data_IF_704555481859
#
_entry.id   IF_704555481859
#
_cell.length_a   1.000
_cell.length_b   1.000
_cell.length_c   1.000
_cell.angle_alpha   90.00
_cell.angle_beta   90.00
_cell.angle_gamma   90.00
#
_symmetry.space_group_name_H-M   'P 1'
#
loop_
_entity.id
_entity.type
_entity.pdbx_description
1 polymer ?
#
# COMPACT_ATOMS: atom_id res chain seq x y z
N UNK A 1 22.28 22.11 14.80
CA UNK A 1 23.64 22.02 14.43
C UNK A 1 24.30 20.20 15.11
N UNK A 2 23.90 19.27 15.88
CA UNK A 2 24.22 17.95 15.98
C UNK A 2 23.21 17.35 15.60
N UNK A 3 22.25 17.54 15.07
CA UNK A 3 20.80 16.62 14.50
C UNK A 3 21.28 16.42 13.06
N UNK A 4 21.81 17.69 12.28
CA UNK A 4 21.89 17.71 10.69
C UNK A 4 23.55 16.69 10.89
N UNK A 5 24.72 16.63 11.77
CA UNK A 5 25.90 15.53 11.84
C UNK A 5 24.90 14.23 12.05
N UNK A 6 24.21 14.16 12.96
CA UNK A 6 23.33 12.36 12.66
C UNK A 6 23.17 11.78 11.70
N UNK A 7 22.06 13.03 11.18
CA UNK A 7 21.74 12.72 9.53
C UNK A 7 23.04 12.87 8.63
N UNK A 8 24.03 13.19 9.20
CA UNK A 8 25.17 12.97 8.15
C UNK A 8 26.41 11.55 7.97
N UNK A 9 26.10 11.47 9.59
CA UNK A 9 27.12 10.19 10.05
C UNK A 9 26.29 8.77 9.68
N UNK A 10 25.41 8.62 9.08
CA UNK A 10 25.43 7.08 8.42
C UNK A 10 25.61 6.80 6.71
N UNK A 11 26.14 7.69 6.51
CA UNK A 11 26.62 7.78 4.65
C UNK A 11 27.84 7.21 4.38
N UNK A 12 27.76 5.63 5.40
CA UNK A 12 28.38 4.21 4.59
C UNK A 12 27.13 3.86 3.70
N UNK A 13 27.29 3.38 2.37
CA UNK A 13 26.46 3.34 1.24
C UNK A 13 25.56 2.09 1.80
N UNK A 14 24.57 2.38 2.77
CA UNK A 14 23.83 1.18 3.44
C UNK A 14 23.38 0.39 2.15
N UNK A 15 23.05 -0.80 2.09
CA UNK A 15 22.91 -1.59 0.64
C UNK A 15 21.25 -1.79 1.22
N UNK A 16 21.08 -0.99 -0.33
CA UNK A 16 19.21 -0.81 -0.21
C UNK A 16 18.58 -2.54 -0.26
N UNK A 17 19.22 -3.53 -0.77
CA UNK A 17 19.14 -4.78 -0.74
C UNK A 17 19.02 -5.45 0.80
N UNK A 18 19.83 -5.05 2.01
CA UNK A 18 19.54 -5.29 3.28
C UNK A 18 18.17 -4.78 3.66
N UNK A 19 18.14 -3.42 3.43
CA UNK A 19 17.35 -2.07 3.97
C UNK A 19 15.96 -2.82 3.23
N UNK A 20 15.54 -3.55 1.95
CA UNK A 20 14.67 -3.92 1.53
C UNK A 20 14.10 -5.36 2.10
N UNK A 21 15.13 -6.38 2.24
CA UNK A 21 14.84 -7.20 2.83
C UNK A 21 14.57 -7.44 4.65
N UNK A 22 15.16 -6.51 5.56
CA UNK A 22 14.69 -6.84 6.19
C UNK A 22 13.10 -5.69 6.88
N UNK A 23 13.34 -4.85 5.65
CA UNK A 23 11.38 -4.53 5.83
C UNK A 23 10.59 -5.67 5.28
N UNK A 24 10.36 -6.58 4.65
CA UNK A 24 10.01 -7.46 4.57
C UNK A 24 10.05 -8.55 5.55
N UNK A 25 10.89 -8.88 6.38
CA UNK A 25 11.10 -9.70 7.40
C UNK A 25 10.12 -8.85 8.57
N UNK A 26 10.48 -7.31 8.93
CA UNK A 26 9.39 -6.92 9.55
C UNK A 26 7.83 -7.01 9.35
N UNK A 27 7.70 -7.00 7.57
CA UNK A 27 6.50 -6.77 7.43
C UNK A 27 5.52 -8.65 7.94
N UNK A 28 6.39 -9.39 7.36
CA UNK A 28 6.17 -10.84 8.05
C UNK A 28 6.02 -11.26 9.18
N UNK A 29 6.79 -10.25 10.21
CA UNK A 29 6.76 -10.87 11.98
C UNK A 29 5.45 -9.23 12.02
N UNK A 30 5.48 -8.65 11.25
CA UNK A 30 3.99 -7.61 11.65
C UNK A 30 2.69 -8.96 11.55
N UNK A 31 2.61 -9.58 10.72
CA UNK A 31 1.23 -10.09 10.14
C UNK A 31 1.08 -11.58 11.29
N UNK A 32 2.77 -12.31 11.67
CA UNK A 32 2.52 -13.34 12.57
C UNK A 32 2.35 -12.54 14.29
N UNK A 33 2.53 -11.35 14.57
CA UNK A 33 2.11 -11.10 15.76
C UNK A 33 1.08 -10.39 15.53
N UNK A 34 0.12 -9.93 14.53
CA UNK A 34 -1.15 -9.61 14.49
C UNK A 34 -2.08 -10.68 14.74
N UNK A 35 -1.60 -12.14 14.18
CA UNK A 35 -2.30 -13.73 14.59
C UNK A 35 -2.18 -13.87 15.76
N UNK A 36 -1.18 -13.51 16.35
CA UNK A 36 -1.39 -13.74 17.96
C UNK A 36 -1.86 -12.42 18.82
N UNK A 37 -2.02 -12.00 18.59
CA UNK A 37 -3.15 -10.97 19.08
C UNK A 37 -2.20 -9.33 19.91
N UNK A 38 -0.21 -9.62 19.42
CA UNK A 38 -0.22 -8.66 20.09
C UNK A 38 0.06 -7.45 19.27
N UNK A 39 -1.09 -6.77 18.99
CA UNK A 39 -1.78 -5.35 17.86
C UNK A 39 -0.81 -4.05 18.14
N UNK A 40 -0.27 -4.25 19.08
CA UNK A 40 0.94 -3.07 19.16
C UNK A 40 2.19 -2.97 19.26
N UNK A 41 3.06 -4.41 18.93
CA UNK A 41 4.09 -4.97 18.72
C UNK A 41 3.73 -4.85 16.78
N UNK A 42 3.13 -5.16 16.11
CA UNK A 42 2.82 -5.75 14.69
C UNK A 42 2.68 -4.26 14.25
N UNK A 43 1.81 -3.40 14.69
CA UNK A 43 1.79 -2.12 14.39
C UNK A 43 3.38 -1.37 14.32
N UNK A 44 4.06 -1.68 15.86
CA UNK A 44 5.48 -1.00 15.38
C UNK A 44 6.38 -1.61 14.08
N UNK A 45 6.06 -2.98 14.31
CA UNK A 45 6.77 -3.78 12.67
C UNK A 45 6.28 -3.39 11.72
N UNK A 46 4.75 -2.87 11.50
CA UNK A 46 4.37 -2.29 10.29
C UNK A 46 5.16 -0.98 10.08
N UNK A 47 4.96 0.17 10.99
CA UNK A 47 5.91 1.02 10.90
C UNK A 47 7.49 0.85 10.35
N UNK A 48 7.99 0.24 11.22
CA UNK A 48 9.58 -0.02 10.54
C UNK A 48 9.55 -0.49 9.74
N UNK A 49 8.75 -1.24 8.98
CA UNK A 49 8.87 -2.09 7.61
C UNK A 49 8.80 -0.77 6.30
N UNK A 50 7.59 0.06 6.79
CA UNK A 50 7.22 1.18 5.68
C UNK A 50 8.35 2.02 5.54
N UNK A 51 8.93 2.62 7.02
CA UNK A 51 10.14 3.05 6.71
C UNK A 51 11.47 2.60 6.55
N UNK A 52 12.28 1.08 6.59
CA UNK A 52 13.22 0.80 5.89
C UNK A 52 12.58 0.39 4.49
N UNK A 53 11.38 0.12 3.90
CA UNK A 53 11.05 -0.06 2.43
C UNK A 53 11.71 1.69 1.77
N UNK A 54 10.75 2.43 2.30
CA UNK A 54 10.61 3.79 1.51
C UNK A 54 12.46 4.19 1.56
N UNK A 55 13.01 4.02 2.46
CA UNK A 55 14.48 3.94 2.51
C UNK A 55 15.68 3.30 1.68
N UNK A 56 15.19 2.06 1.52
CA UNK A 56 15.52 1.12 0.41
C UNK A 56 15.44 1.42 -0.81
N UNK A 57 14.31 1.74 -1.27
CA UNK A 57 13.63 1.88 -2.78
C UNK A 57 14.09 3.35 -2.97
N UNK A 58 14.20 4.59 -2.23
CA UNK A 58 14.40 6.05 -2.21
C UNK A 58 16.13 5.85 -3.07
N UNK A 59 16.52 4.88 -2.34
CA UNK A 59 18.52 5.06 -2.33
C UNK A 59 18.69 4.16 -3.66
N UNK A 60 17.95 3.17 -3.83
CA UNK A 60 17.76 2.38 -5.62
C UNK A 60 17.44 3.24 -6.75
N UNK A 61 16.44 4.18 -5.77
CA UNK A 61 15.60 5.13 -7.04
C UNK A 61 16.74 5.97 -7.59
N UNK A 62 17.54 6.68 -6.33
CA UNK A 62 18.52 7.50 -6.39
C UNK A 62 19.59 7.59 -7.12
N UNK A 63 20.23 6.03 -6.94
CA UNK A 63 21.17 5.29 -7.55
C UNK A 63 21.47 4.95 -9.22
N UNK A 64 20.15 4.86 -9.54
CA UNK A 64 19.58 4.44 -11.22
C UNK A 64 19.22 5.12 -11.75
N UNK A 65 18.58 6.45 -11.22
CA UNK A 65 17.82 7.53 -11.90
C UNK A 65 17.59 9.21 -10.98
N UNK A 66 18.31 9.49 -10.55
CA UNK A 66 18.78 10.44 -9.83
C UNK A 66 17.50 11.35 -8.84
N UNK A 67 17.67 12.29 -8.73
CA UNK A 67 17.09 12.91 -7.65
C UNK A 67 15.61 13.60 -8.22
N UNK A 68 15.65 13.72 -9.22
CA UNK A 68 13.92 13.98 -9.75
C UNK A 68 13.28 12.71 -10.39
N UNK A 69 13.76 11.46 -9.96
CA UNK A 69 13.41 10.56 -9.88
C UNK A 69 12.65 10.13 -8.34
N UNK A 70 13.44 10.50 -7.67
CA UNK A 70 13.01 10.11 -6.17
C UNK A 70 12.24 11.54 -5.73
N UNK A 71 11.91 12.44 -6.17
CA UNK A 71 10.35 13.62 -5.75
C UNK A 71 9.78 12.60 -6.36
N UNK A 72 9.36 12.16 -7.24
CA UNK A 72 8.13 11.56 -7.78
C UNK A 72 7.91 10.37 -7.20
N UNK A 73 9.02 9.64 -6.86
CA UNK A 73 8.56 8.47 -6.04
C UNK A 73 8.10 8.63 -4.58
N UNK A 74 8.64 10.06 -3.79
CA UNK A 74 8.29 10.43 -2.91
C UNK A 74 6.98 10.75 -3.04
N UNK A 75 6.46 11.37 -3.37
CA UNK A 75 4.79 12.23 -3.58
C UNK A 75 4.27 11.07 -4.50
N UNK A 76 4.34 9.98 -4.79
CA UNK A 76 3.62 8.89 -4.81
C UNK A 76 3.65 8.02 -3.29
N UNK A 77 4.65 7.70 -2.55
CA UNK A 77 4.58 7.40 -1.57
C UNK A 77 3.75 8.12 -0.11
N UNK A 78 4.10 9.40 -0.37
CA UNK A 78 2.68 9.95 0.06
C UNK A 78 1.63 10.25 0.25
N UNK A 79 1.50 10.51 -1.08
CA UNK A 79 -0.34 9.90 -1.85
C UNK A 79 -0.06 8.76 -1.53
N UNK A 80 0.22 7.39 -1.01
CA UNK A 80 0.20 6.27 -0.96
C UNK A 80 -0.41 6.03 0.69
N UNK A 81 0.23 7.19 1.35
CA UNK A 81 0.19 7.28 2.84
C UNK A 81 -1.29 7.42 2.93
N UNK A 82 -1.56 9.03 2.39
CA UNK A 82 -2.66 9.46 2.45
C UNK A 82 -4.18 8.67 2.15
N UNK A 83 -4.11 7.49 1.04
CA UNK A 83 -4.95 6.95 0.76
C UNK A 83 -5.08 6.24 1.43
N UNK A 84 -4.05 5.33 2.30
CA UNK A 84 -4.35 4.06 3.56
C UNK A 84 -4.93 5.18 4.72
N UNK A 85 -4.87 6.45 5.24
CA UNK A 85 -5.38 6.95 6.02
C UNK A 85 -7.05 7.10 5.99
N UNK A 86 -7.02 7.33 4.56
CA UNK A 86 -8.70 8.23 4.42
C UNK A 86 -9.31 6.46 4.24
N UNK A 87 -8.71 5.46 3.89
CA UNK A 87 -9.42 4.54 3.96
C UNK A 87 -9.46 3.87 5.41
N UNK A 88 -8.56 4.01 6.20
CA UNK A 88 -8.23 3.53 7.30
C UNK A 88 -9.48 4.14 8.44
N UNK A 89 -9.47 5.46 8.10
CA UNK A 89 -10.37 6.26 8.86
C UNK A 89 -12.30 5.97 8.57
N UNK A 90 -12.13 6.04 7.04
CA UNK A 90 -13.45 5.30 6.82
C UNK A 90 -13.64 3.82 7.25
N UNK A 91 -13.10 3.26 7.63
CA UNK A 91 -13.03 1.29 7.86
C UNK A 91 -13.42 1.65 9.57
N UNK A 92 -12.80 2.27 10.32
CA UNK A 92 -12.51 2.57 11.50
C UNK A 92 -14.04 3.18 12.12
N UNK A 93 -14.72 4.65 11.68
CA UNK A 93 -15.78 4.59 11.69
C UNK A 93 -17.07 3.75 11.17
N UNK A 94 -17.06 2.86 10.06
CA UNK A 94 -17.60 2.07 10.23
C UNK A 94 -17.68 0.68 10.85
N UNK A 95 -16.46 0.22 11.10
CA UNK A 95 -16.47 -0.70 11.86
C UNK A 95 -17.05 0.08 13.66
N UNK A 96 -16.80 1.10 14.49
CA UNK A 96 -17.43 1.45 15.45
C UNK A 96 -18.72 1.86 15.36
N UNK A 97 -19.47 2.13 14.45
CA UNK A 97 -20.30 2.25 14.31
C UNK A 97 -21.10 0.92 14.15
N UNK A 98 -20.83 0.45 13.32
CA UNK A 98 -21.83 -0.99 12.82
C UNK A 98 -21.68 -2.12 13.81
N UNK A 99 -20.33 -2.13 14.30
CA UNK A 99 -19.97 -3.68 14.91
C UNK A 99 -20.18 -3.20 16.59
N UNK A 100 -19.40 -1.84 16.81
CA UNK A 100 -19.38 -1.88 18.07
C UNK A 100 -20.76 -1.20 18.74
N UNK A 101 -21.24 -0.21 17.76
CA UNK A 101 -22.69 0.47 17.69
C UNK A 101 -22.68 2.11 18.97
N UNK A 102 -21.04 2.20 18.54
CA UNK A 102 -20.35 3.56 19.87
C UNK A 102 -21.20 4.86 18.75
N UNK A 103 -21.26 4.93 17.24
CA UNK A 103 -21.62 6.12 16.50
C UNK A 103 -23.31 5.81 15.61
N UNK A 104 -23.80 6.82 15.65
CA UNK A 104 -24.83 6.82 14.82
C UNK A 104 -24.68 6.15 13.62
N UNK A 105 -25.09 5.37 13.06
CA UNK A 105 -24.86 4.93 11.50
C UNK A 105 -25.99 4.99 10.65
N UNK A 106 -26.21 5.78 9.86
CA UNK A 106 -27.41 6.15 9.18
C UNK A 106 -27.16 5.98 7.43
N UNK A 107 -28.11 6.46 6.50
CA UNK A 107 -27.66 6.47 5.00
C UNK A 107 -26.84 7.55 4.89
N UNK A 108 -26.79 8.47 5.90
CA UNK A 108 -26.05 10.16 5.76
C UNK A 108 -24.56 9.40 5.58
N UNK A 109 -24.32 8.85 6.81
CA UNK A 109 -23.19 8.43 7.33
C UNK A 109 -21.95 7.09 6.34
N UNK A 110 -23.32 6.44 6.08
CA UNK A 110 -23.12 5.22 4.73
C UNK A 110 -22.52 6.13 3.74
N UNK A 111 -22.74 7.40 3.10
CA UNK A 111 -22.99 8.11 2.00
C UNK A 111 -21.26 8.73 1.92
N UNK A 112 -21.02 9.24 3.48
CA UNK A 112 -20.12 9.89 3.96
C UNK A 112 -18.91 8.92 3.53
N UNK A 113 -18.93 8.10 4.67
CA UNK A 113 -17.93 6.90 4.96
C UNK A 113 -17.23 6.18 3.41
N UNK A 114 -18.55 5.87 2.39
CA UNK A 114 -18.51 5.51 1.38
C UNK A 114 -17.38 6.58 -0.09
N UNK A 115 -17.53 7.45 0.12
CA UNK A 115 -16.68 8.87 -0.60
C UNK A 115 -15.33 8.85 0.01
N UNK A 116 -15.54 9.01 1.12
CA UNK A 116 -13.70 8.79 2.13
C UNK A 116 -13.26 7.83 1.25
N UNK A 117 -13.74 6.10 1.08
CA UNK A 117 -13.18 5.56 0.82
C UNK A 117 -12.81 5.44 -0.68
N UNK A 118 -13.69 6.07 -1.31
CA UNK A 118 -13.41 6.30 -2.63
C UNK A 118 -12.38 7.10 -2.94
N UNK A 119 -12.24 8.37 -2.71
CA UNK A 119 -11.35 9.17 -2.51
C UNK A 119 -9.73 8.56 -2.08
N UNK A 120 -10.16 7.94 -1.03
CA UNK A 120 -9.16 7.30 -0.49
C UNK A 120 -8.36 6.28 -1.49
N UNK A 121 -9.27 5.11 -2.74
CA UNK A 121 -9.16 4.55 -3.26
C UNK A 121 -8.74 5.04 -5.33
N UNK A 122 -8.74 6.56 -5.25
CA UNK A 122 -8.71 6.96 -6.16
C UNK A 122 -7.02 7.71 -6.52
N UNK A 123 -7.05 7.96 -5.05
CA UNK A 123 -5.29 8.57 -4.50
C UNK A 123 -4.66 7.30 -4.54
N UNK A 124 -4.81 6.38 -4.13
CA UNK A 124 -3.96 4.86 -4.23
C UNK A 124 -3.77 4.90 -5.91
N UNK A 125 -4.68 4.45 -6.65
CA UNK A 125 -4.66 4.90 -7.97
C UNK A 125 -3.26 5.49 -8.52
N UNK A 126 -3.78 7.00 -8.42
CA UNK A 126 -2.93 7.87 -8.47
C UNK A 126 -1.16 7.80 -8.07
N UNK A 127 -1.33 7.27 -6.99
CA UNK A 127 -0.06 7.02 -6.24
C UNK A 127 0.65 5.95 -6.46
N UNK A 128 -0.05 4.78 -7.26
CA UNK A 128 0.61 3.82 -7.94
C UNK A 128 1.07 3.85 -9.39
N UNK A 129 0.19 4.55 -9.88
CA UNK A 129 0.38 4.93 -11.54
C UNK A 129 1.71 6.14 -11.33
N UNK A 130 2.22 6.59 -10.48
CA UNK A 130 3.38 7.68 -10.55
C UNK A 130 4.33 6.95 -9.98
N UNK A 131 4.32 5.77 -8.66
CA UNK A 131 5.03 5.03 -8.59
C UNK A 131 5.73 4.11 -9.74
N UNK A 132 5.01 3.71 -10.64
CA UNK A 132 5.07 2.82 -11.37
C UNK A 132 5.69 3.41 -12.59
N UNK A 133 5.45 4.67 -13.10
CA UNK A 133 6.32 5.27 -14.11
C UNK A 133 7.77 5.45 -13.82
N UNK A 134 8.32 5.08 -12.90
CA UNK A 134 9.54 5.43 -11.98
C UNK A 134 9.98 4.01 -11.86
N UNK A 135 9.36 3.43 -11.40
CA UNK A 135 10.27 1.82 -10.93
C UNK A 135 10.21 0.99 -12.20
N UNK A 136 9.20 1.04 -13.05
CA UNK A 136 9.19 0.31 -14.65
C UNK A 136 10.02 0.28 -15.24
N UNK A 137 11.20 1.13 -15.03
CA UNK A 137 12.81 1.37 -15.59
C UNK A 137 13.52 -0.12 -15.40
N UNK A 138 12.87 -0.25 -13.86
CA UNK A 138 13.67 -1.67 -13.71
C UNK A 138 13.24 -3.04 -13.87
N UNK A 139 13.21 -3.93 -14.46
CA UNK A 139 13.05 -5.36 -15.56
C UNK A 139 12.90 -6.14 -14.46
N UNK A 140 13.53 -6.26 -13.57
CA UNK A 140 13.28 -7.28 -12.13
C UNK A 140 12.07 -6.86 -11.79
N UNK A 141 11.41 -5.79 -11.86
CA UNK A 141 10.63 -5.30 -10.84
C UNK A 141 9.18 -5.23 -11.81
N UNK A 142 9.06 -5.37 -13.43
CA UNK A 142 7.92 -4.88 -13.81
C UNK A 142 6.88 -5.84 -13.49
N UNK A 143 6.92 -7.45 -13.74
CA UNK A 143 5.96 -8.56 -13.07
C UNK A 143 5.31 -8.18 -11.64
N UNK A 144 6.46 -7.27 -10.58
CA UNK A 144 5.47 -6.79 -9.66
C UNK A 144 4.73 -5.88 -9.56
N UNK A 145 5.03 -4.87 -10.36
CA UNK A 145 4.58 -3.44 -10.77
C UNK A 145 3.33 -3.61 -11.27
N UNK A 146 3.06 -4.86 -11.87
CA UNK A 146 1.42 -5.12 -13.08
C UNK A 146 0.86 -5.66 -11.92
N UNK A 147 1.29 -6.60 -11.20
CA UNK A 147 0.37 -7.33 -10.22
C UNK A 147 -0.26 -6.02 -9.29
N UNK A 148 0.95 -5.15 -8.48
CA UNK A 148 0.51 -4.05 -7.71
C UNK A 148 -0.77 -2.86 -8.78
N UNK A 149 -0.56 -2.61 -9.72
CA UNK A 149 -1.59 -2.20 -10.34
C UNK A 149 -2.85 -2.71 -10.30
N UNK A 150 -2.69 -3.94 -11.15
CA UNK A 150 -4.31 -4.33 -10.86
C UNK A 150 -5.14 -4.52 -9.48
N UNK A 151 -4.16 -4.31 -8.56
CA UNK A 151 -4.35 -4.32 -6.90
C UNK A 151 -4.73 -3.32 -6.80
N UNK A 152 -4.16 -2.20 -7.06
CA UNK A 152 -4.97 -1.04 -6.93
C UNK A 152 -6.18 -0.59 -8.10
N UNK A 153 -6.59 -1.37 -9.07
CA UNK A 153 -7.72 -1.04 -9.76
C UNK A 153 -9.16 -2.14 -9.23
N UNK A 154 -8.41 -3.08 -8.76
CA UNK A 154 -9.47 -4.27 -7.80
C UNK A 154 -9.84 -3.58 -6.27
N UNK A 155 -9.04 -2.67 -5.83
CA UNK A 155 -9.20 -1.68 -4.64
C UNK A 155 -9.96 -0.76 -4.99
N UNK A 156 -10.15 -0.52 -6.47
CA UNK A 156 -10.99 1.33 -6.63
C UNK A 156 -12.06 0.59 -6.94
N UNK A 157 -12.70 -0.32 -7.63
CA UNK A 157 -13.72 -1.18 -8.08
C UNK A 157 -14.49 -1.60 -6.49
N UNK A 158 -13.82 -2.02 -5.55
CA UNK A 158 -14.42 -2.71 -4.32
C UNK A 158 -15.12 -1.21 -3.60
N UNK A 159 -14.29 -0.46 -3.33
CA UNK A 159 -14.68 1.42 -3.50
C UNK A 159 -16.21 1.81 -3.88
N UNK A 160 -15.91 1.35 -5.28
CA UNK A 160 -17.29 1.72 -6.05
C UNK A 160 -18.40 0.96 -6.06
N UNK A 161 -18.30 -0.30 -5.52
CA UNK A 161 -19.12 -1.49 -5.01
C UNK A 161 -20.00 -0.83 -4.31
N UNK A 162 -20.26 0.39 -2.89
CA UNK A 162 -21.20 0.55 -2.46
C UNK A 162 -22.30 1.58 -3.18
N UNK A 163 -21.56 1.85 -4.34
CA UNK A 163 -22.78 3.05 -5.07
C UNK A 163 -23.20 2.63 -6.15
N UNK A 164 -23.45 1.49 -6.40
CA UNK A 164 -23.93 0.52 -7.87
C UNK A 164 -25.39 0.12 -7.29
N UNK A 165 -25.79 0.28 -6.30
CA UNK A 165 -27.21 0.68 -6.26
C UNK A 165 -27.52 2.04 -5.91
N UNK A 166 -27.16 2.71 -5.32
CA UNK A 166 -27.53 3.99 -5.90
C UNK A 166 -27.82 4.88 -6.78
N UNK A 167 -26.55 4.05 -7.93
CA UNK A 167 -27.09 4.77 -9.42
C UNK A 167 -27.52 3.67 -10.28
N UNK A 168 -28.02 2.56 -9.39
CA UNK A 168 -28.67 1.75 -10.24
C UNK A 168 -30.68 1.67 -9.79
N UNK A 169 -30.65 2.44 -8.79
CA UNK A 169 -32.41 3.02 -8.48
C UNK A 169 -32.63 1.47 -8.06
N UNK A 170 -32.48 0.28 -7.56
CA UNK A 170 -32.59 -1.02 -7.40
C UNK A 170 -32.11 -1.31 -6.17
N UNK A 171 -33.20 -1.89 -5.36
CA UNK A 171 -33.04 -1.69 -3.62
C UNK A 171 -32.69 -3.27 -3.30
N UNK A 172 -32.64 -4.51 -4.23
CA UNK A 172 -32.56 -5.23 -4.57
C UNK A 172 -31.13 -5.94 -4.53
N UNK A 173 -30.47 -4.78 -4.86
CA UNK A 173 -29.07 -5.07 -5.12
C UNK A 173 -28.16 -5.28 -4.25
N UNK A 174 -28.80 -5.11 -2.98
CA UNK A 174 -27.73 -4.85 -1.91
C UNK A 174 -27.10 -6.74 -1.51
N UNK A 175 -28.32 -7.50 -1.61
CA UNK A 175 -27.62 -8.57 -0.96
C UNK A 175 -26.47 -9.53 -2.80
N UNK A 176 -25.81 -8.66 -3.56
CA UNK A 176 -25.39 -9.41 -4.89
C UNK A 176 -24.15 -8.11 -4.80
N UNK A 177 -24.08 -7.10 -4.15
CA UNK A 177 -23.02 -6.60 -3.74
C UNK A 177 -22.13 -7.20 -2.68
N UNK A 178 -22.96 -8.06 -1.38
CA UNK A 178 -21.76 -8.78 -0.45
C UNK A 178 -21.45 -9.76 -1.49
N UNK A 179 -22.12 -10.64 -1.97
CA UNK A 179 -21.71 -11.55 -3.10
C UNK A 179 -20.01 -10.79 -3.66
N UNK A 180 -20.45 -10.39 -4.73
CA UNK A 180 -19.51 -9.39 -5.39
C UNK A 180 -17.93 -8.66 -4.22
N UNK A 181 -18.32 -8.25 -3.19
CA UNK A 181 -17.41 -7.88 -2.04
C UNK A 181 -16.21 -8.62 -1.79
N UNK A 182 -16.43 -10.22 -1.33
CA UNK A 182 -15.89 -11.36 -1.06
C UNK A 182 -14.84 -11.58 -2.36
N UNK A 183 -15.46 -12.02 -3.26
CA UNK A 183 -14.21 -12.36 -4.17
C UNK A 183 -13.44 -10.99 -5.11
N UNK A 184 -13.76 -9.72 -4.16
CA UNK A 184 -12.45 -8.34 -4.40
C UNK A 184 -11.58 -8.46 -3.51
N UNK A 185 -12.08 -8.60 -2.49
CA UNK A 185 -11.58 -8.49 -1.60
C UNK A 185 -10.38 -10.15 -1.46
N UNK A 186 -10.80 -11.09 -1.98
CA UNK A 186 -9.66 -12.32 -2.09
C UNK A 186 -9.18 -11.96 -3.22
N UNK A 187 -9.74 -11.47 -4.53
CA UNK A 187 -8.66 -11.46 -5.20
C UNK A 187 -7.38 -9.94 -5.12
N UNK A 188 -8.05 -9.17 -4.26
CA UNK A 188 -7.00 -7.95 -3.28
C UNK A 188 -5.94 -8.94 -2.99
N UNK A 189 -5.83 -9.52 -1.95
CA UNK A 189 -5.00 -10.58 -1.24
C UNK A 189 -4.66 -11.46 -2.40
N UNK A 190 -4.92 -12.04 -3.22
CA UNK A 190 -4.08 -13.03 -4.00
C UNK A 190 -2.82 -11.94 -4.96
N UNK A 191 -3.83 -10.94 -5.41
CA UNK A 191 -2.98 -10.19 -6.49
C UNK A 191 -1.33 -9.47 -5.32
N UNK A 192 -2.13 -8.90 -4.25
CA UNK A 192 -0.97 -8.40 -3.23
C UNK A 192 0.14 -9.71 -3.06
N UNK A 193 -0.14 -10.84 -3.07
CA UNK A 193 0.28 -12.24 -2.40
C UNK A 193 1.56 -12.11 -3.86
N UNK A 194 1.35 -12.31 -4.73
CA UNK A 194 1.49 -12.62 -5.97
C UNK A 194 2.95 -11.36 -6.34
N UNK A 195 2.14 -10.14 -6.25
CA UNK A 195 3.48 -9.06 -6.47
C UNK A 195 4.42 -8.96 -5.77
N UNK A 196 4.19 -9.04 -4.04
CA UNK A 196 5.50 -9.32 -3.02
C UNK A 196 5.76 -10.84 -3.44
N UNK A 197 5.31 -12.06 -4.32
CA UNK A 197 6.34 -13.43 -4.46
C UNK A 197 7.64 -12.61 -5.33
N UNK A 198 6.97 -12.16 -6.54
CA UNK A 198 7.98 -11.62 -7.74
C UNK A 198 8.76 -10.48 -7.16
N UNK A 199 8.52 -9.64 -6.47
CA UNK A 199 9.38 -8.80 -5.87
C UNK A 199 10.81 -9.48 -4.82
N UNK A 200 10.07 -10.35 -3.84
CA UNK A 200 11.34 -11.11 -3.36
C UNK A 200 12.29 -11.94 -4.14
N UNK A 201 11.51 -12.13 -5.19
CA UNK A 201 12.66 -13.03 -6.32
C UNK A 201 13.00 -12.20 -7.26
N UNK A 202 12.66 -11.17 -7.27
CA UNK A 202 13.61 -9.43 -7.60
C UNK A 202 14.78 -9.55 -6.59
N UNK A 203 14.42 -9.11 -5.15
CA UNK A 203 15.33 -8.95 -4.25
C UNK A 203 16.82 -9.80 -4.19
N UNK A 204 16.32 -11.11 -4.30
CA UNK A 204 16.72 -12.35 -3.86
C UNK A 204 17.96 -12.77 -4.91
N UNK A 205 17.70 -12.86 -6.59
CA UNK A 205 17.79 -13.27 -7.63
C UNK A 205 18.95 -11.91 -8.00
N UNK A 206 19.21 -10.89 -7.06
CA UNK A 206 19.58 -9.58 -7.35
C UNK A 206 21.38 -9.61 -7.42
N UNK A 207 21.97 -10.35 -7.25
CA UNK A 207 23.25 -10.51 -7.49
C UNK A 207 23.51 -10.47 -8.68
N UNK A 208 22.96 -10.03 -9.91
CA UNK A 208 23.15 -9.77 -11.44
C UNK A 208 22.63 -8.36 -11.82
N UNK A 209 22.92 -7.45 -10.81
CA UNK A 209 22.61 -5.96 -11.20
C UNK A 209 24.28 -5.64 -10.81
N UNK A 210 25.16 -6.53 -11.56
CA UNK A 210 26.61 -6.11 -11.82
C UNK A 210 26.08 -4.92 -12.85
N UNK A 211 26.34 -3.83 -13.25
CA UNK A 211 26.65 -2.94 -13.97
C UNK A 211 26.11 -2.66 -15.15
N UNK A 212 24.99 -1.94 -15.55
CA UNK A 212 24.81 -2.28 -16.67
C UNK A 212 24.73 -0.79 -17.03
N UNK A 213 26.14 -0.49 -17.98
CA UNK A 213 26.19 0.69 -17.70
C UNK A 213 25.77 2.15 -18.06
#
# INVERSE_FOLDING_TARGET
MFLVKIMRMSLTPINHRYLLLTAELLLVLAVLLSATSHYGLSVVCLGGSTILYYSGMRELVRKRFGTWAVRRFTIAYFLRALSWFLIGISAFYTYSAVIRNVFPFGPSEFFATSIVALVGAVVNYLSVGIRNSVLWKIEGLRTSLWFSRLNSIVLFMAAIVPFLPALAKIWELTGFLKILAAPALSSFTFLALLSKVFYLKFLLTSENLKTEK
#
